data_IF_682788320566
#
_entry.id   IF_682788320566
#
_cell.length_a   1.000
_cell.length_b   1.000
_cell.length_c   1.000
_cell.angle_alpha   90.00
_cell.angle_beta   90.00
_cell.angle_gamma   90.00
#
_symmetry.space_group_name_H-M   'P 1'
#
loop_
_entity.id
_entity.type
_entity.pdbx_description
1 polymer ?
#
# COMPACT_ATOMS: atom_id res chain seq x y z
N UNK A 1 5.37 11.60 16.76
CA UNK A 1 5.52 10.68 15.69
C UNK A 1 6.55 9.47 15.47
N UNK A 2 6.54 8.92 17.09
CA UNK A 2 7.13 7.55 17.00
C UNK A 2 6.44 6.59 17.38
N UNK A 3 6.44 5.67 16.75
CA UNK A 3 6.03 4.55 16.86
C UNK A 3 4.24 3.94 16.39
N UNK A 4 3.95 4.74 15.23
CA UNK A 4 2.64 4.48 15.19
C UNK A 4 2.89 4.57 13.03
N UNK A 5 3.39 3.48 12.40
CA UNK A 5 3.19 3.83 10.69
C UNK A 5 1.97 3.48 9.94
N UNK A 6 0.87 2.99 11.29
CA UNK A 6 -0.21 2.74 10.19
C UNK A 6 -1.08 4.26 10.50
N UNK A 7 -0.93 4.88 11.44
CA UNK A 7 -1.42 6.34 11.99
C UNK A 7 -0.74 6.74 10.71
N UNK A 8 0.19 7.25 10.11
CA UNK A 8 1.15 7.59 8.75
C UNK A 8 0.27 6.94 7.49
N UNK A 9 -0.14 5.73 7.42
CA UNK A 9 -0.68 5.21 6.41
C UNK A 9 -2.20 5.74 6.27
N UNK A 10 -2.75 5.82 7.02
CA UNK A 10 -4.08 6.58 7.14
C UNK A 10 -4.11 7.71 6.77
N UNK A 11 -3.06 8.74 7.22
CA UNK A 11 -3.46 10.20 7.11
C UNK A 11 -2.95 10.38 5.66
N UNK A 12 -2.22 9.77 5.29
CA UNK A 12 -1.56 9.53 3.59
C UNK A 12 -2.67 9.41 2.71
N UNK A 13 -3.61 7.80 3.44
CA UNK A 13 -4.44 7.51 2.29
C UNK A 13 -5.58 8.54 2.39
N UNK A 14 -6.11 9.42 3.76
CA UNK A 14 -6.94 10.32 3.76
C UNK A 14 -6.87 11.26 2.52
N UNK A 15 -5.02 11.77 2.84
CA UNK A 15 -4.83 12.81 1.45
C UNK A 15 -5.01 12.33 0.50
N UNK A 16 -4.71 11.24 -0.08
CA UNK A 16 -4.80 10.54 -1.21
C UNK A 16 -6.38 10.98 -1.42
N UNK A 17 -7.32 10.28 -0.83
CA UNK A 17 -8.76 10.43 -1.23
C UNK A 17 -9.34 11.57 -1.33
N UNK A 18 -8.64 12.69 -0.38
CA UNK A 18 -9.13 14.26 -0.69
C UNK A 18 -8.74 15.17 -1.54
N UNK A 19 -7.46 15.27 -1.33
CA UNK A 19 -6.36 16.22 -2.26
C UNK A 19 -6.51 15.91 -3.28
N UNK A 20 -5.50 14.47 -3.68
CA UNK A 20 -5.91 14.32 -4.96
C UNK A 20 -6.62 14.54 -5.33
N UNK A 21 -8.03 13.62 -5.45
CA UNK A 21 -8.75 13.55 -6.15
C UNK A 21 -9.58 14.87 -6.26
N UNK A 22 -9.25 15.73 -5.71
CA UNK A 22 -9.68 17.87 -5.53
C UNK A 22 -8.98 17.86 -6.26
N UNK A 23 -7.71 17.65 -6.71
CA UNK A 23 -6.54 18.16 -7.38
C UNK A 23 -6.95 17.43 -9.04
N UNK A 24 -7.18 16.30 -9.43
CA UNK A 24 -7.58 15.81 -10.24
C UNK A 24 -8.70 16.11 -10.95
N UNK A 25 -9.84 16.57 -10.34
CA UNK A 25 -11.01 17.28 -10.71
C UNK A 25 -10.73 18.88 -10.81
N UNK A 26 -10.00 19.55 -10.13
CA UNK A 26 -9.23 20.91 -10.52
C UNK A 26 -8.26 20.96 -12.14
N UNK A 27 -7.88 20.04 -12.06
CA UNK A 27 -6.90 19.80 -13.34
C UNK A 27 -7.81 19.14 -15.05
N UNK A 28 -9.19 18.86 -14.53
CA UNK A 28 -10.18 18.52 -15.82
C UNK A 28 -10.84 20.16 -16.06
N UNK A 29 -11.45 20.64 -14.73
CA UNK A 29 -11.46 22.17 -14.86
C UNK A 29 -10.39 23.22 -15.91
N UNK A 30 -8.90 22.82 -15.68
CA UNK A 30 -8.47 23.05 -16.24
C UNK A 30 -8.37 23.09 -17.80
N UNK A 31 -7.99 21.61 -18.12
CA UNK A 31 -8.35 21.13 -19.25
C UNK A 31 -9.88 21.93 -20.02
N UNK A 32 -11.04 22.39 -19.33
CA UNK A 32 -11.92 22.36 -20.05
C UNK A 32 -11.29 24.02 -20.47
N UNK A 33 -11.26 24.67 -19.04
CA UNK A 33 -10.87 26.26 -19.35
C UNK A 33 -10.26 26.49 -20.59
N UNK A 34 -9.01 25.69 -20.74
CA UNK A 34 -8.12 25.70 -21.85
C UNK A 34 -8.94 25.37 -23.52
N UNK A 35 -9.11 24.05 -23.36
CA UNK A 35 -10.15 23.99 -24.87
C UNK A 35 -11.34 25.30 -24.90
N UNK A 36 -11.73 25.70 -24.15
CA UNK A 36 -12.35 27.20 -24.33
C UNK A 36 -12.28 28.98 -24.38
N UNK A 37 -10.56 28.42 -24.51
CA UNK A 37 -9.84 29.76 -24.04
C UNK A 37 -8.33 29.64 -24.14
N UNK A 38 -7.68 29.79 -25.33
CA UNK A 38 -6.39 29.20 -25.25
C UNK A 38 -5.17 30.53 -24.90
N UNK A 39 -5.99 31.11 -23.80
CA UNK A 39 -5.09 31.93 -23.24
C UNK A 39 -3.64 31.21 -22.41
N UNK A 40 -2.59 32.64 -22.42
CA UNK A 40 -1.42 32.06 -22.11
C UNK A 40 -2.05 31.75 -20.59
N UNK A 41 -2.29 32.65 -19.77
CA UNK A 41 -2.58 32.31 -18.52
C UNK A 41 -3.17 30.52 -18.08
N UNK A 42 -4.22 30.07 -18.93
CA UNK A 42 -4.68 29.03 -19.02
C UNK A 42 -3.79 28.21 -19.26
N UNK A 43 -2.82 27.90 -20.38
CA UNK A 43 -1.59 26.72 -20.26
C UNK A 43 -1.09 26.79 -19.35
N UNK A 44 -0.74 28.29 -18.54
CA UNK A 44 0.23 28.25 -16.74
C UNK A 44 -0.73 27.20 -16.03
N UNK A 45 -1.80 27.90 -15.74
CA UNK A 45 -2.77 27.08 -15.02
C UNK A 45 -2.97 25.28 -15.18
N UNK A 46 -3.25 24.82 -16.53
CA UNK A 46 -2.83 23.53 -16.97
C UNK A 46 -1.60 22.91 -16.66
N UNK A 47 -0.58 23.14 -16.82
CA UNK A 47 0.66 22.73 -16.41
C UNK A 47 0.68 22.96 -14.55
N UNK A 48 0.57 23.75 -14.32
CA UNK A 48 1.11 23.81 -12.81
C UNK A 48 -0.19 22.79 -12.12
N UNK A 49 -1.29 22.52 -12.70
CA UNK A 49 -2.10 21.79 -12.33
C UNK A 49 -1.80 19.79 -12.40
N UNK A 50 -1.29 19.65 -13.47
CA UNK A 50 -0.87 18.57 -13.83
C UNK A 50 0.32 18.70 -12.70
N UNK A 51 1.21 19.29 -13.08
CA UNK A 51 2.90 18.60 -12.44
C UNK A 51 2.28 19.00 -10.62
N UNK A 52 1.23 19.78 -9.96
CA UNK A 52 1.27 19.73 -9.03
C UNK A 52 0.25 18.01 -8.25
N UNK A 53 -0.60 18.03 -9.24
CA UNK A 53 -1.33 16.62 -8.99
C UNK A 53 -0.51 15.43 -8.74
N UNK A 54 0.44 15.56 -10.16
CA UNK A 54 1.52 14.26 -10.19
C UNK A 54 2.76 14.29 -9.24
N UNK A 55 2.79 15.41 -8.58
CA UNK A 55 3.88 15.62 -7.92
C UNK A 55 3.39 14.97 -6.39
N UNK A 56 1.93 16.12 -6.08
CA UNK A 56 1.34 14.83 -4.71
C UNK A 56 1.14 13.69 -4.94
N UNK A 57 0.88 13.25 -5.78
CA UNK A 57 0.31 11.82 -6.09
C UNK A 57 1.36 10.62 -5.95
N UNK A 58 2.89 11.22 -6.55
CA UNK A 58 4.06 10.31 -6.25
C UNK A 58 4.25 10.41 -4.81
N UNK A 59 4.67 11.78 -3.91
CA UNK A 59 4.80 11.90 -2.51
C UNK A 59 3.82 11.00 -1.80
N UNK A 60 2.61 10.58 -1.93
CA UNK A 60 1.52 10.24 -0.93
C UNK A 60 1.61 8.54 -1.34
N UNK A 61 2.05 8.41 -2.80
CA UNK A 61 2.26 6.72 -2.78
C UNK A 61 3.71 6.44 -1.91
N UNK A 62 4.25 6.98 -2.06
CA UNK A 62 5.85 7.23 -1.56
C UNK A 62 5.71 6.95 -0.07
N UNK A 63 4.85 7.88 0.24
CA UNK A 63 4.67 7.63 2.41
C UNK A 63 3.88 6.53 2.19
N UNK A 64 2.81 6.00 1.49
CA UNK A 64 1.72 5.30 2.08
C UNK A 64 2.81 3.54 2.13
N UNK A 65 3.68 3.60 0.82
CA UNK A 65 4.48 2.40 0.48
C UNK A 65 5.65 2.24 1.96
N UNK A 66 6.04 3.07 2.03
CA UNK A 66 7.10 3.85 3.16
C UNK A 66 6.87 2.98 4.64
N UNK A 67 5.53 3.74 4.87
CA UNK A 67 4.49 2.86 6.21
C UNK A 67 4.40 2.41 6.05
N UNK A 68 3.63 1.18 5.08
CA UNK A 68 3.43 -0.32 5.57
C UNK A 68 4.81 -1.27 5.96
N UNK A 69 5.82 -0.98 4.75
CA UNK A 69 7.24 -1.27 4.94
C UNK A 69 7.45 -1.29 6.17
N UNK A 70 7.71 0.13 6.65
CA UNK A 70 7.97 -0.06 8.26
C UNK A 70 7.22 -0.65 9.19
N UNK A 71 5.93 -1.01 9.08
CA UNK A 71 5.18 -1.69 9.64
C UNK A 71 5.55 -3.20 9.44
N UNK A 72 5.37 -3.68 8.70
CA UNK A 72 6.20 -5.01 8.26
C UNK A 72 7.61 -4.96 8.66
N UNK A 73 8.82 -4.38 8.93
CA UNK A 73 10.19 -5.05 9.59
C UNK A 73 9.62 -4.47 10.92
N UNK A 74 9.16 -3.72 11.42
CA UNK A 74 8.33 -3.93 12.79
C UNK A 74 8.09 -5.17 13.54
N UNK A 75 7.34 -5.43 12.59
CA UNK A 75 6.36 -6.51 13.38
C UNK A 75 6.87 -7.80 12.68
N UNK A 76 7.56 -8.15 12.15
CA UNK A 76 8.53 -9.31 11.77
C UNK A 76 8.99 -9.61 13.19
N UNK A 77 9.03 -11.42 13.26
CA UNK A 77 9.74 -12.04 14.42
C UNK A 77 11.14 -11.70 13.77
N UNK A 78 11.90 -11.55 14.71
CA UNK A 78 13.41 -11.80 14.82
C UNK A 78 14.04 -12.88 14.08
N UNK A 79 13.23 -14.22 14.58
CA UNK A 79 13.58 -15.55 14.03
C UNK A 79 13.37 -16.11 12.86
N UNK A 80 12.66 -15.37 12.16
CA UNK A 80 12.18 -15.92 10.88
C UNK A 80 12.24 -14.33 9.91
N UNK A 81 12.84 -13.43 10.27
CA UNK A 81 12.88 -12.09 10.21
C UNK A 81 13.13 -12.19 8.53
N UNK A 82 14.04 -12.55 7.77
CA UNK A 82 14.86 -12.52 6.85
C UNK A 82 13.59 -12.59 5.48
N UNK A 83 12.89 -14.12 5.67
CA UNK A 83 12.40 -14.63 4.79
C UNK A 83 10.97 -13.95 4.90
N UNK A 84 10.07 -13.63 5.86
CA UNK A 84 9.04 -12.73 6.25
C UNK A 84 9.08 -11.69 5.80
N UNK A 85 10.18 -10.83 5.73
CA UNK A 85 10.53 -9.45 5.35
C UNK A 85 10.28 -9.51 3.22
N UNK A 86 11.01 -10.78 3.03
CA UNK A 86 10.96 -10.81 1.38
C UNK A 86 10.04 -11.03 1.19
N UNK A 87 8.80 -11.85 1.75
CA UNK A 87 7.65 -12.39 1.11
C UNK A 87 6.72 -11.22 1.04
N UNK A 88 6.51 -10.05 2.28
CA UNK A 88 6.18 -8.94 2.23
C UNK A 88 5.98 -8.27 1.05
N UNK A 89 7.36 -8.34 1.43
CA UNK A 89 8.06 -7.09 -0.19
C UNK A 89 7.70 -7.77 -1.35
N UNK A 90 7.48 -8.88 -1.94
CA UNK A 90 6.98 -10.01 -2.97
C UNK A 90 5.26 -9.59 -3.36
N UNK A 91 4.65 -9.78 -1.96
CA UNK A 91 3.09 -9.55 -2.27
C UNK A 91 2.75 -7.79 -2.13
N UNK A 92 3.35 -6.96 -1.56
CA UNK A 92 3.44 -5.45 -1.85
C UNK A 92 3.71 -5.35 -3.51
N UNK A 93 4.61 -6.25 -3.85
CA UNK A 93 4.95 -5.60 -5.39
C UNK A 93 4.18 -6.18 -6.40
N UNK A 94 3.64 -7.19 -5.83
CA UNK A 94 2.24 -7.96 -6.36
C UNK A 94 1.11 -7.17 -6.71
N UNK A 95 0.61 -6.74 -5.28
CA UNK A 95 -0.41 -6.12 -4.61
C UNK A 95 -0.36 -4.64 -5.72
N UNK A 96 0.49 -4.14 -5.67
CA UNK A 96 0.60 -2.60 -6.25
C UNK A 96 1.16 -2.63 -7.64
N UNK A 97 0.71 -4.20 -8.85
CA UNK A 97 0.76 -3.89 -10.38
C UNK A 97 -0.67 -4.58 -11.00
N UNK A 98 -0.71 -5.43 -9.99
CA UNK A 98 -1.94 -6.26 -10.75
C UNK A 98 -3.03 -5.34 -10.73
N UNK A 99 -3.87 -4.75 -10.11
CA UNK A 99 -5.01 -3.78 -10.62
C UNK A 99 -4.93 -2.98 -11.27
N UNK A 100 -3.76 -2.25 -11.66
CA UNK A 100 -3.49 -1.98 -13.04
C UNK A 100 -3.87 -2.27 -14.60
N UNK A 101 -3.64 -3.78 -14.51
CA UNK A 101 -3.89 -4.76 -15.78
C UNK A 101 -5.53 -5.22 -15.72
N UNK A 102 -6.43 -5.10 -14.49
CA UNK A 102 -7.58 -5.78 -13.93
C UNK A 102 -8.56 -4.35 -14.89
N UNK A 103 -8.01 -2.94 -14.55
CA UNK A 103 -9.02 -1.92 -15.17
C UNK A 103 -8.39 -0.97 -16.08
N UNK A 104 -6.93 -1.80 -17.02
CA UNK A 104 -7.31 -1.71 -18.60
C UNK A 104 -7.96 -2.44 -19.06
N UNK A 105 -7.86 -3.68 -18.39
CA UNK A 105 -9.06 -4.61 -19.16
C UNK A 105 -10.71 -4.12 -19.32
N UNK A 106 -11.01 -3.66 -17.82
CA UNK A 106 -12.69 -2.49 -18.09
C UNK A 106 -12.64 -1.83 -18.61
N UNK A 107 -11.56 -0.99 -18.83
CA UNK A 107 -11.51 0.23 -19.60
C UNK A 107 -11.69 -0.39 -21.04
N UNK A 108 -11.08 -1.15 -21.71
CA UNK A 108 -11.43 -1.51 -22.92
C UNK A 108 -12.83 -2.33 -23.27
N UNK A 109 -13.08 -2.60 -22.25
CA UNK A 109 -15.29 -3.32 -22.42
C UNK A 109 -15.68 -2.26 -22.61
N UNK A 110 -15.46 -1.08 -21.83
CA UNK A 110 -16.90 -0.16 -21.33
C UNK A 110 -16.72 0.93 -22.32
N UNK A 111 -15.30 1.36 -23.05
CA UNK A 111 -14.96 2.45 -23.86
C UNK A 111 -15.52 2.28 -25.23
N UNK A 112 -16.68 3.19 -25.75
CA UNK A 112 -17.14 2.65 -26.97
C UNK A 112 -16.76 4.05 -28.13
N UNK A 113 -15.97 3.09 -28.71
CA UNK A 113 -14.89 4.24 -29.61
C UNK A 113 -16.11 5.46 -30.30
N UNK A 114 -15.49 6.64 -31.06
CA UNK A 114 -16.34 7.49 -31.57
C UNK A 114 -16.37 6.96 -33.52
N UNK A 115 -17.64 7.05 -33.58
CA UNK A 115 -17.80 7.00 -35.09
C UNK A 115 -17.41 8.18 -35.54
N UNK A 116 -16.02 8.08 -36.26
CA UNK A 116 -15.98 9.07 -37.08
C UNK A 116 -16.06 9.21 -38.91
N UNK A 117 -16.93 9.72 -39.04
CA UNK A 117 -16.87 9.94 -40.77
C UNK A 117 -16.18 11.16 -41.47
N UNK A 118 -15.24 11.29 -42.91
CA UNK A 118 -14.48 11.95 -43.39
C UNK A 118 -15.35 12.38 -44.46
N UNK A 119 -15.73 13.72 -43.98
CA UNK A 119 -16.57 14.59 -44.75
C UNK A 119 -16.08 14.69 -46.54
N UNK A 120 -16.42 14.18 -47.57
CA UNK A 120 -15.85 14.00 -48.63
C UNK A 120 -15.62 15.79 -49.25
N UNK A 121 -15.92 16.68 -48.89
CA UNK A 121 -16.23 18.05 -49.70
C UNK A 121 -14.90 18.79 -48.90
N UNK A 122 -14.25 18.45 -47.35
CA UNK A 122 -13.82 19.07 -46.69
C UNK A 122 -12.62 18.79 -46.34
N UNK A 123 -12.17 16.90 -46.60
CA UNK A 123 -11.31 16.05 -45.82
C UNK A 123 -11.17 16.19 -44.23
N UNK A 124 -12.72 16.76 -43.32
CA UNK A 124 -11.98 17.14 -42.63
C UNK A 124 -12.54 15.69 -41.20
N UNK A 125 -12.35 15.06 -40.60
CA UNK A 125 -12.90 13.66 -39.81
C UNK A 125 -13.70 14.24 -39.01
N UNK A 126 -15.17 14.14 -39.22
CA UNK A 126 -15.98 14.80 -38.20
C UNK A 126 -16.50 13.37 -37.22
N UNK A 127 -15.70 13.61 -36.11
CA UNK A 127 -16.27 12.15 -34.74
C UNK A 127 -17.72 12.43 -33.88
N UNK A 128 -18.24 11.93 -34.19
CA UNK A 128 -19.84 12.04 -33.67
C UNK A 128 -19.90 10.51 -32.84
N UNK A 129 -19.97 11.01 -31.44
CA UNK A 129 -20.74 9.73 -30.69
C UNK A 129 -18.98 9.56 -29.54
N UNK A 130 -19.56 8.32 -28.95
CA UNK A 130 -18.26 7.94 -28.28
C UNK A 130 -18.23 8.46 -26.95
N UNK A 131 -18.06 7.34 -26.05
CA UNK A 131 -18.22 7.13 -24.18
C UNK A 131 -17.18 6.80 -23.90
N UNK A 132 -16.17 7.65 -23.41
CA UNK A 132 -14.37 7.46 -22.64
C UNK A 132 -15.14 6.44 -20.79
N UNK A 133 -14.52 5.39 -20.96
CA UNK A 133 -14.96 4.62 -19.46
C UNK A 133 -13.95 5.16 -18.89
N UNK A 134 -12.96 6.50 -18.90
CA UNK A 134 -12.25 7.37 -18.12
C UNK A 134 -13.37 7.48 -16.54
N UNK A 135 -14.37 8.41 -17.56
CA UNK A 135 -15.28 8.94 -15.83
C UNK A 135 -15.91 8.26 -14.90
N UNK A 136 -16.59 7.12 -15.73
CA UNK A 136 -17.73 6.22 -14.46
C UNK A 136 -16.63 5.15 -14.27
N UNK A 137 -15.22 4.78 -14.72
CA UNK A 137 -14.46 4.36 -13.83
C UNK A 137 -13.52 4.97 -12.90
N UNK A 138 -13.35 5.85 -13.19
CA UNK A 138 -12.53 6.84 -11.81
C UNK A 138 -13.75 7.39 -10.62
N UNK A 139 -15.06 7.50 -10.90
CA UNK A 139 -15.99 6.97 -10.11
C UNK A 139 -16.20 6.17 -9.28
N UNK A 140 -16.31 5.11 -10.04
CA UNK A 140 -16.78 3.92 -9.14
C UNK A 140 -15.32 3.76 -8.34
N UNK A 141 -14.31 3.48 -8.74
CA UNK A 141 -12.52 3.66 -8.21
C UNK A 141 -12.78 4.61 -6.88
N UNK A 142 -13.00 5.52 -7.44
CA UNK A 142 -12.60 6.94 -5.93
C UNK A 142 -13.86 6.32 -4.51
N UNK A 143 -14.95 5.71 -5.34
CA UNK A 143 -16.40 5.72 -4.33
C UNK A 143 -15.93 4.40 -3.24
N UNK A 144 -15.41 3.09 -3.99
CA UNK A 144 -14.78 2.08 -3.55
C UNK A 144 -13.68 2.25 -2.73
N UNK A 145 -13.05 3.73 -3.27
CA UNK A 145 -11.62 3.69 -1.88
C UNK A 145 -12.13 4.26 -0.92
N UNK A 146 -13.65 5.12 -1.14
CA UNK A 146 -13.92 5.95 0.26
C UNK A 146 -14.53 4.64 1.14
N UNK A 147 -15.58 3.63 0.01
CA UNK A 147 -15.65 2.78 1.17
C UNK A 147 -14.92 1.94 1.97
N UNK A 148 -13.69 1.49 1.38
CA UNK A 148 -12.71 0.83 2.16
C UNK A 148 -12.17 1.64 3.22
N UNK A 149 -12.35 2.73 3.12
CA UNK A 149 -11.87 3.62 4.27
C UNK A 149 -12.39 3.62 5.25
N UNK A 150 -13.78 3.70 5.37
CA UNK A 150 -14.87 3.06 6.35
C UNK A 150 -14.93 2.15 7.03
N UNK A 151 -15.12 0.87 6.01
CA UNK A 151 -15.11 -0.36 6.61
C UNK A 151 -13.60 -1.17 7.01
N UNK A 152 -12.28 -1.08 6.38
CA UNK A 152 -11.03 -1.20 6.82
C UNK A 152 -10.20 -0.06 7.57
N UNK A 153 -10.79 1.00 8.16
CA UNK A 153 -10.35 2.30 8.82
C UNK A 153 -9.69 2.06 10.32
N UNK A 154 -11.40 0.81 10.82
CA UNK A 154 -11.45 -0.07 12.22
C UNK A 154 -10.58 -0.97 12.49
N UNK A 155 -10.26 -1.77 11.48
CA UNK A 155 -9.07 -2.69 11.31
C UNK A 155 -8.28 -2.71 11.59
N UNK A 156 -7.87 -1.70 10.35
CA UNK A 156 -6.05 -1.27 10.32
C UNK A 156 -5.95 -0.81 11.77
N UNK A 157 -6.84 0.60 12.44
CA UNK A 157 -6.39 1.25 13.61
C UNK A 157 -6.76 -0.18 14.70
N UNK A 158 -7.49 -1.21 14.79
CA UNK A 158 -7.19 -2.08 15.67
C UNK A 158 -5.94 -2.86 15.36
N UNK A 159 -5.72 -3.03 13.76
CA UNK A 159 -4.64 -3.82 14.12
C UNK A 159 -3.09 -3.32 14.80
N UNK A 160 -3.25 -2.03 14.82
CA UNK A 160 -1.96 -0.97 15.29
C UNK A 160 -2.09 -0.71 16.69
N UNK A 161 -3.01 -1.60 17.58
CA UNK A 161 -2.85 -1.49 18.40
C UNK A 161 -2.79 -3.01 19.35
N UNK A 162 -2.55 -3.71 18.28
CA UNK A 162 -2.14 -5.49 18.98
C UNK A 162 -1.15 -5.28 19.21
N UNK A 163 -0.32 -5.86 20.62
CA UNK A 163 0.91 -5.50 21.56
C UNK A 163 1.66 -6.89 20.08
N UNK A 164 3.30 -6.81 20.13
CA UNK A 164 4.15 -6.95 19.29
C UNK A 164 4.43 -8.55 19.34
N UNK A 165 3.67 -8.94 21.25
CA UNK A 165 4.13 -10.20 21.20
C UNK A 165 2.91 -11.12 20.14
N UNK A 166 1.73 -10.75 19.92
CA UNK A 166 0.63 -10.88 19.48
C UNK A 166 1.22 -11.65 17.60
N UNK A 167 2.48 -11.02 17.24
CA UNK A 167 3.11 -11.03 15.80
C UNK A 167 3.93 -12.25 15.98
N UNK A 168 4.88 -12.35 17.09
CA UNK A 168 6.07 -12.93 17.30
C UNK A 168 5.54 -14.60 17.36
N UNK A 169 6.18 -15.59 17.23
CA UNK A 169 6.26 -16.86 16.78
C UNK A 169 6.78 -17.62 18.72
N UNK A 170 6.27 -18.01 19.77
CA UNK A 170 7.22 -18.70 20.80
C UNK A 170 7.93 -19.83 20.80
N UNK A 171 8.87 -20.04 19.22
CA UNK A 171 9.45 -21.11 18.48
C UNK A 171 10.46 -21.32 19.15
N UNK A 172 10.91 -20.41 20.04
CA UNK A 172 12.25 -20.67 20.65
C UNK A 172 11.98 -20.66 22.46
N UNK A 173 11.03 -21.01 22.85
CA UNK A 173 11.22 -21.29 24.37
C UNK A 173 10.56 -22.67 24.66
N UNK A 174 10.37 -23.20 23.89
CA UNK A 174 9.73 -24.38 24.19
C UNK A 174 11.02 -25.53 24.26
N UNK A 175 12.47 -25.00 23.84
CA UNK A 175 13.57 -26.05 23.58
C UNK A 175 14.20 -25.66 24.99
N UNK A 176 13.77 -24.44 25.69
CA UNK A 176 15.14 -24.12 26.73
C UNK A 176 13.95 -24.45 27.93
N UNK A 177 12.63 -24.92 27.54
CA UNK A 177 11.97 -25.14 28.92
C UNK A 177 12.32 -26.93 28.62
N UNK A 178 12.20 -27.69 27.62
CA UNK A 178 12.73 -28.78 27.36
C UNK A 178 14.18 -29.41 28.03
N UNK A 179 14.90 -28.31 27.76
CA UNK A 179 16.55 -28.82 27.83
C UNK A 179 16.35 -28.19 29.79
N UNK A 180 15.96 -27.32 30.21
CA UNK A 180 16.10 -27.42 31.62
C UNK A 180 15.12 -28.57 32.08
N UNK A 181 14.33 -29.30 32.16
CA UNK A 181 13.39 -30.51 32.33
C UNK A 181 14.11 -31.81 32.23
N UNK A 182 15.13 -31.69 30.86
CA UNK A 182 16.36 -33.04 30.84
C UNK A 182 17.46 -32.77 31.95
N UNK A 183 17.75 -31.49 32.23
CA UNK A 183 18.95 -31.16 32.43
C UNK A 183 18.52 -31.15 34.39
N UNK A 184 17.46 -31.28 34.80
CA UNK A 184 16.94 -31.90 36.20
C UNK A 184 16.86 -32.83 36.64
N UNK A 185 16.45 -33.95 35.22
CA UNK A 185 16.21 -35.68 35.45
C UNK A 185 17.88 -36.02 35.55
N UNK A 186 18.61 -35.30 35.09
CA UNK A 186 20.34 -35.64 35.28
C UNK A 186 21.18 -36.00 36.45
N UNK A 187 20.31 -35.02 37.74
CA UNK A 187 21.33 -34.61 38.58
C UNK A 187 20.97 -34.97 40.06
N UNK A 188 20.65 -36.61 40.05
CA UNK A 188 20.93 -37.38 41.37
C UNK A 188 21.74 -37.97 42.40
N UNK A 189 22.04 -37.45 43.83
CA UNK A 189 22.87 -37.08 44.30
C UNK A 189 23.72 -38.90 44.54
N UNK A 190 25.12 -38.67 43.79
CA UNK A 190 25.34 -40.51 44.49
C UNK A 190 26.57 -39.71 45.95
N UNK A 191 26.01 -40.15 47.19
CA UNK A 191 26.60 -39.86 48.15
C UNK A 191 28.14 -40.09 48.59
N UNK A 192 28.78 -39.41 49.40
CA UNK A 192 28.95 -40.59 50.30
C UNK A 192 30.54 -41.29 50.48
N UNK A 193 31.83 -40.86 50.48
CA UNK A 193 32.94 -41.46 51.49
C UNK A 193 33.80 -42.22 50.72
N UNK A 194 35.33 -41.91 50.69
CA UNK A 194 35.90 -42.89 51.98
C UNK A 194 37.35 -41.84 51.75
N UNK A 195 37.93 -40.81 52.40
CA UNK A 195 39.34 -40.85 52.92
C UNK A 195 40.18 -42.25 52.59
N UNK A 196 41.57 -42.49 51.90
CA UNK A 196 42.42 -42.61 52.40
C UNK A 196 43.41 -42.13 51.09
N UNK A 197 44.56 -40.98 52.01
CA UNK A 197 46.03 -40.82 51.22
C UNK A 197 46.93 -41.69 51.27
N UNK A 198 47.85 -41.01 50.04
CA UNK A 198 48.92 -41.96 50.53
C UNK A 198 49.81 -41.31 48.77
N UNK A 199 51.27 -40.60 49.93
CA UNK A 199 52.07 -39.99 48.89
C UNK A 199 52.72 -41.42 47.98
N UNK A 200 53.55 -41.11 47.11
CA UNK A 200 54.65 -40.03 46.31
C UNK A 200 54.51 -40.56 45.03
#
# INVERSE_FOLDING_TARGET
>A
WKGMPLRQFMAAYRVRVTLVALLDVAMLLSVRSLRNNPDLGSKLAFWTAIVGSTATQAIVHSLQFNAQMTFFAHRVDPAIGGTYMTLLNTAANLGGTWPASFIMYWVGRLTVPPACDTDDVTGAEVCAGGRDAYFPLQAALTTLGILWLFFMGDRVKRLEELPDDAWRTHIGEEEEEGGSREVEMGSGPRGGGKKVGKQA
#
